data_IF_175702847674
#
_entry.id   IF_175702847674
#
_cell.length_a   1.000
_cell.length_b   1.000
_cell.length_c   1.000
_cell.angle_alpha   90.00
_cell.angle_beta   90.00
_cell.angle_gamma   90.00
#
_symmetry.space_group_name_H-M   'P 1'
#
loop_
_entity.id
_entity.type
_entity.pdbx_description
1 polymer ?
#
# COMPACT_ATOMS: atom_id res chain seq x y z
N UNK A 1 -4.02 -8.47 12.11
CA UNK A 1 -4.99 -9.23 12.21
C UNK A 1 -4.20 -10.13 12.70
N UNK A 2 -4.09 -11.09 14.30
CA UNK A 2 -3.41 -12.10 14.66
C UNK A 2 -4.29 -13.80 13.79
N UNK A 3 -2.96 -14.53 13.13
CA UNK A 3 -3.33 -15.65 12.65
C UNK A 3 -3.76 -15.95 11.33
N UNK A 4 -3.89 -14.59 10.25
CA UNK A 4 -3.83 -15.05 8.89
C UNK A 4 -3.12 -14.43 8.36
N UNK A 5 -2.51 -15.24 7.29
CA UNK A 5 -1.47 -15.07 6.18
C UNK A 5 -2.03 -13.91 5.34
N UNK A 6 -1.03 -12.81 5.09
CA UNK A 6 -1.23 -11.99 3.91
C UNK A 6 -0.16 -12.06 3.41
N UNK A 7 -0.39 -11.26 1.64
CA UNK A 7 -0.05 -11.13 0.70
C UNK A 7 0.04 -9.74 -0.36
N UNK A 8 0.86 -8.86 -0.23
CA UNK A 8 0.86 -7.85 -1.26
C UNK A 8 0.88 -7.23 -0.19
N UNK A 9 -0.77 -6.21 -0.70
CA UNK A 9 -0.78 -4.68 0.19
C UNK A 9 -1.95 -4.84 0.64
N UNK A 10 -2.03 -6.57 1.70
CA UNK A 10 -2.78 -6.82 2.64
C UNK A 10 -4.16 -7.95 2.77
N UNK A 11 -3.72 -8.16 0.80
CA UNK A 11 -4.94 -9.45 1.07
C UNK A 11 -4.79 -10.40 2.04
N UNK A 12 -5.85 -10.91 2.28
CA UNK A 12 -6.30 -12.40 3.14
C UNK A 12 -6.77 -13.09 2.70
N UNK A 13 -7.59 -13.10 1.49
CA UNK A 13 -8.11 -14.38 1.15
C UNK A 13 -7.99 -15.14 -0.21
N UNK A 14 -7.69 -16.57 0.51
CA UNK A 14 -6.98 -16.90 -0.60
C UNK A 14 -5.24 -17.37 -0.48
N UNK A 15 -5.14 -16.84 0.56
CA UNK A 15 -3.61 -16.91 1.40
C UNK A 15 -3.03 -17.91 1.90
N UNK A 16 -2.46 -18.72 1.42
CA UNK A 16 -1.47 -19.55 2.16
C UNK A 16 0.01 -19.40 2.44
N UNK A 17 0.36 -19.97 3.47
CA UNK A 17 1.91 -20.47 3.83
C UNK A 17 2.87 -20.42 2.65
N UNK A 18 3.66 -20.14 2.56
CA UNK A 18 4.74 -19.96 0.89
C UNK A 18 4.38 -19.69 -0.53
N UNK A 19 3.12 -19.11 -0.39
CA UNK A 19 2.75 -17.93 -1.93
C UNK A 19 3.41 -16.93 -1.59
N UNK A 20 3.85 -16.91 -3.06
CA UNK A 20 4.69 -15.58 -3.70
C UNK A 20 3.91 -15.28 -4.70
N UNK A 21 4.06 -13.95 -5.09
CA UNK A 21 3.26 -13.02 -6.15
C UNK A 21 4.53 -11.76 -6.84
N UNK A 22 4.23 -11.71 -8.09
CA UNK A 22 4.84 -10.69 -8.52
C UNK A 22 4.27 -9.38 -8.45
N UNK A 23 4.85 -8.36 -8.53
CA UNK A 23 4.60 -6.61 -8.10
C UNK A 23 3.18 -6.43 -8.84
N UNK A 24 2.96 -6.68 -10.18
CA UNK A 24 1.77 -6.80 -10.87
C UNK A 24 1.28 -7.70 -10.56
N UNK A 25 1.42 -8.52 -10.11
CA UNK A 25 -0.16 -9.53 -9.53
C UNK A 25 -0.75 -9.03 -8.35
N UNK A 26 0.38 -8.32 -7.66
CA UNK A 26 -0.14 -7.75 -6.20
C UNK A 26 -0.87 -6.52 -6.60
N UNK A 27 -0.23 -5.69 -7.63
CA UNK A 27 -1.56 -4.36 -8.03
C UNK A 27 -2.09 -4.83 -8.50
N UNK A 28 -2.81 -5.80 -9.39
CA UNK A 28 -3.73 -6.46 -9.58
C UNK A 28 -5.10 -7.16 -8.66
N UNK A 29 -4.77 -7.67 -7.55
CA UNK A 29 -5.35 -7.83 -6.51
C UNK A 29 -5.70 -7.14 -5.85
N UNK A 30 -5.21 -5.74 -5.89
CA UNK A 30 -5.50 -4.41 -5.11
C UNK A 30 -6.26 -4.17 -5.75
N UNK A 31 -6.05 -3.47 -7.28
CA UNK A 31 -7.24 -3.07 -7.92
C UNK A 31 -8.25 -3.71 -8.13
N UNK A 32 -8.97 -5.13 -7.75
CA UNK A 32 -9.59 -5.55 -8.07
C UNK A 32 -10.45 -5.59 -6.38
N UNK A 33 -9.48 -6.11 -5.16
CA UNK A 33 -10.10 -5.77 -3.76
C UNK A 33 -10.59 -4.58 -3.57
N UNK A 34 -9.76 -3.26 -4.45
CA UNK A 34 -10.58 -1.70 -3.91
C UNK A 34 -11.95 -1.86 -4.85
N UNK A 35 -12.12 -2.56 -6.35
CA UNK A 35 -13.43 -2.52 -7.10
C UNK A 35 -14.57 -2.47 -6.10
N UNK A 36 -14.13 -4.03 -5.68
CA UNK A 36 -15.61 -5.00 -5.04
C UNK A 36 -15.94 -3.71 -3.97
N UNK A 37 -14.51 -3.21 -2.79
CA UNK A 37 -14.88 -2.65 -1.96
C UNK A 37 -15.56 -1.69 -2.08
N UNK A 38 -15.52 -0.37 -2.95
CA UNK A 38 -16.19 0.86 -3.69
C UNK A 38 -17.69 0.31 -3.38
N UNK A 39 -18.00 -1.05 -4.16
CA UNK A 39 -18.90 -0.94 -4.46
C UNK A 39 -20.19 -1.48 -3.54
N UNK A 40 -19.41 -1.92 -2.38
CA UNK A 40 -19.87 -2.46 -1.35
C UNK A 40 -20.41 -1.15 0.02
N UNK A 41 -19.56 -0.02 -0.32
CA UNK A 41 -19.66 0.95 0.42
C UNK A 41 -20.26 1.96 -0.06
N UNK A 42 -20.11 2.03 -0.92
CA UNK A 42 -21.77 2.52 -1.95
C UNK A 42 -23.12 2.53 -1.39
N UNK A 43 -22.96 0.98 -1.66
CA UNK A 43 -24.63 0.35 -1.33
C UNK A 43 -24.86 0.71 0.53
N UNK A 44 -23.87 0.21 0.94
CA UNK A 44 -24.30 0.96 2.26
C UNK A 44 -24.55 2.25 2.92
N UNK A 45 -24.39 3.04 1.16
CA UNK A 45 -24.54 4.85 1.82
C UNK A 45 -26.03 5.04 1.46
N UNK A 46 -27.22 5.65 2.33
CA UNK A 46 -28.38 5.94 1.71
C UNK A 46 -27.98 7.39 1.24
N UNK A 47 -27.50 8.13 1.66
CA UNK A 47 -27.37 9.53 1.01
C UNK A 47 -26.16 8.83 0.00
N UNK A 48 -26.01 9.59 -0.63
CA UNK A 48 -24.64 9.58 -1.82
C UNK A 48 -23.44 10.23 -1.71
N UNK A 49 -22.50 9.53 -1.26
CA UNK A 49 -21.29 10.08 -0.85
C UNK A 49 -20.69 10.59 -2.27
N UNK A 50 -19.88 12.13 -2.28
CA UNK A 50 -18.94 12.80 -3.01
C UNK A 50 -17.88 11.78 -2.79
N UNK A 51 -16.86 11.71 -4.35
CA UNK A 51 -16.05 11.30 -4.47
C UNK A 51 -14.86 10.88 -3.33
N UNK A 52 -14.78 11.92 -2.82
CA UNK A 52 -13.80 12.03 -1.45
C UNK A 52 -14.14 11.16 -0.42
N UNK A 53 -15.41 11.83 -0.20
CA UNK A 53 -16.61 10.90 0.89
C UNK A 53 -16.32 9.45 0.83
N UNK A 54 -16.57 8.76 -0.46
CA UNK A 54 -16.33 7.25 -0.83
C UNK A 54 -15.20 7.03 -0.78
N UNK A 55 -14.72 7.66 -1.27
CA UNK A 55 -12.38 7.44 -0.51
C UNK A 55 -12.08 7.15 0.40
N UNK A 56 -12.42 8.01 1.54
CA UNK A 56 -11.91 8.21 3.04
C UNK A 56 -13.22 6.64 3.53
N UNK A 57 -14.44 6.52 2.90
CA UNK A 57 -14.90 5.77 4.17
C UNK A 57 -14.67 4.08 3.13
N UNK A 58 -14.05 3.56 1.92
CA UNK A 58 -13.42 2.56 1.71
C UNK A 58 -12.22 2.65 1.99
N UNK A 59 -11.27 3.70 2.27
CA UNK A 59 -10.11 3.91 3.27
C UNK A 59 -10.53 2.74 4.49
N UNK A 60 -11.29 3.47 5.37
CA UNK A 60 -11.96 3.34 6.61
C UNK A 60 -12.44 1.56 6.58
N UNK A 61 -12.87 1.28 6.02
CA UNK A 61 -13.43 -0.06 5.58
C UNK A 61 -12.33 -0.96 5.40
N UNK A 62 -11.63 -0.39 4.32
CA UNK A 62 -10.47 -1.56 4.37
C UNK A 62 -9.34 -1.83 5.18
N UNK A 63 -9.52 -0.76 6.39
CA UNK A 63 -8.59 -0.71 7.75
C UNK A 63 -9.29 -2.02 8.16
N UNK A 64 -10.90 -1.59 8.85
CA UNK A 64 -11.70 -2.02 10.13
C UNK A 64 -12.46 -2.98 9.66
N UNK A 65 -12.60 -3.24 8.46
CA UNK A 65 -13.53 -4.14 7.77
C UNK A 65 -14.93 -4.07 7.41
N UNK A 66 -15.72 -4.80 6.45
CA UNK A 66 -16.89 -4.47 6.36
C UNK A 66 -18.15 -4.43 7.05
N UNK A 67 -18.11 -5.00 7.80
CA UNK A 67 -18.85 -5.78 9.01
C UNK A 67 -18.54 -4.17 10.43
N UNK A 68 -17.65 -3.76 10.53
CA UNK A 68 -17.31 -3.02 11.63
C UNK A 68 -17.63 -1.34 10.67
N UNK A 69 -17.42 -1.16 9.87
CA UNK A 69 -18.03 0.00 8.57
C UNK A 69 -19.52 0.19 8.85
N UNK A 70 -20.49 -0.85 8.83
CA UNK A 70 -21.47 -1.32 8.47
C UNK A 70 -22.37 -0.55 9.83
N UNK A 71 -21.95 -0.59 10.80
CA UNK A 71 -22.23 -0.38 12.30
C UNK A 71 -21.97 0.53 12.78
N UNK A 72 -20.86 1.14 12.40
CA UNK A 72 -19.84 2.50 12.68
C UNK A 72 -20.60 3.84 12.95
N UNK A 73 -20.27 4.52 13.58
CA UNK A 73 -20.89 5.82 13.78
C UNK A 73 -20.63 6.64 13.03
N UNK A 74 -19.47 6.62 11.71
CA UNK A 74 -19.32 7.06 10.64
C UNK A 74 -20.14 7.41 9.63
N UNK A 75 -20.54 6.30 9.10
CA UNK A 75 -21.66 5.51 8.69
C UNK A 75 -22.79 6.06 8.76
N UNK A 76 -23.21 5.61 10.29
CA UNK A 76 -24.56 6.35 10.45
C UNK A 76 -25.11 7.75 10.70
N UNK A 77 -23.79 8.81 10.26
CA UNK A 77 -23.49 9.57 10.24
C UNK A 77 -23.73 10.44 9.16
N UNK A 78 -23.41 9.88 8.24
CA UNK A 78 -23.24 9.87 6.85
C UNK A 78 -24.51 9.56 6.07
N UNK A 79 -25.19 8.76 6.18
CA UNK A 79 -26.42 8.32 6.06
C UNK A 79 -27.61 9.47 6.73
N UNK A 80 -27.39 9.83 8.06
CA UNK A 80 -28.22 11.43 8.33
C UNK A 80 -27.99 12.67 7.35
N UNK A 81 -26.85 12.72 6.70
CA UNK A 81 -26.20 13.26 5.93
C UNK A 81 -25.67 14.66 7.23
N UNK A 82 -25.21 13.74 8.32
CA UNK A 82 -24.40 14.77 9.22
C UNK A 82 -23.32 14.87 9.07
N UNK A 83 -22.84 14.85 7.93
CA UNK A 83 -21.28 15.25 7.21
C UNK A 83 -20.04 15.79 8.06
N UNK A 84 -20.11 16.93 8.89
CA UNK A 84 -19.65 17.01 10.03
C UNK A 84 -19.26 16.13 11.42
N UNK A 85 -20.10 15.61 11.57
CA UNK A 85 -19.90 14.51 12.70
C UNK A 85 -19.98 13.21 12.13
N UNK A 86 -20.05 12.64 10.73
CA UNK A 86 -19.43 11.80 10.27
C UNK A 86 -17.73 11.69 10.58
N UNK A 87 -17.46 13.00 10.14
CA UNK A 87 -16.00 13.23 10.05
C UNK A 87 -14.98 13.20 11.59
N UNK A 88 -15.77 13.60 12.33
CA UNK A 88 -15.37 13.46 13.89
C UNK A 88 -15.21 12.08 14.52
N UNK A 89 -16.18 11.32 13.76
CA UNK A 89 -16.11 9.61 14.13
C UNK A 89 -15.22 9.10 13.55
N UNK A 90 -14.55 9.27 12.52
CA UNK A 90 -13.27 8.55 12.40
C UNK A 90 -11.87 7.98 13.18
N UNK A 91 -12.05 9.11 14.18
CA UNK A 91 -11.04 9.17 15.30
C UNK A 91 -11.31 8.23 16.53
N UNK A 92 -12.38 7.56 16.33
CA UNK A 92 -13.37 6.43 16.99
C UNK A 92 -12.22 5.06 16.80
N UNK A 93 -11.84 4.99 15.55
CA UNK A 93 -10.86 3.49 15.36
C UNK A 93 -9.42 4.14 15.22
N UNK A 94 -8.95 4.51 16.01
CA UNK A 94 -7.44 4.45 16.62
C UNK A 94 -7.24 3.74 17.14
N UNK A 95 -7.72 2.43 17.65
CA UNK A 95 -7.20 1.96 18.80
C UNK A 95 -7.11 0.15 17.81
N UNK A 96 -6.05 -0.53 18.36
CA UNK A 96 -5.64 -1.80 18.26
C UNK A 96 -6.09 -2.55 19.33
N UNK A 97 -6.04 -4.19 18.79
CA UNK A 97 -5.84 -5.41 20.08
C UNK A 97 -4.63 -5.60 20.00
N UNK A 98 -3.96 -5.49 21.27
CA UNK A 98 -2.50 -5.92 21.62
C UNK A 98 -2.65 -7.39 21.19
N UNK A 99 -1.39 -8.31 20.64
CA UNK A 99 -1.87 -9.48 20.19
C UNK A 99 -1.54 -10.38 21.78
N UNK A 100 -0.31 -9.83 22.41
CA UNK A 100 0.09 -10.18 23.89
C UNK A 100 -1.19 -10.00 25.28
N UNK A 101 -1.59 -8.99 25.52
CA UNK A 101 -2.13 -8.69 26.31
C UNK A 101 -4.20 -8.79 26.04
N UNK A 102 -4.43 -8.98 24.70
CA UNK A 102 -5.51 -8.69 24.06
C UNK A 102 -6.49 -7.67 24.49
N UNK A 103 -5.93 -6.76 25.39
CA UNK A 103 -6.51 -5.19 25.63
C UNK A 103 -6.39 -4.47 24.27
N UNK A 104 -7.69 -3.48 24.19
CA UNK A 104 -7.49 -2.14 22.82
C UNK A 104 -6.36 -1.07 23.92
N UNK A 105 -5.78 -1.26 22.79
CA UNK A 105 -4.55 0.35 22.85
C UNK A 105 -4.78 1.44 21.77
N UNK A 106 -4.51 2.77 22.29
CA UNK A 106 -4.15 3.80 21.41
C UNK A 106 -3.11 3.56 20.42
N UNK A 107 -3.23 3.95 19.12
CA UNK A 107 -2.11 3.69 18.55
C UNK A 107 -2.19 5.82 17.65
N UNK A 108 -0.78 6.01 17.82
CA UNK A 108 -0.88 7.49 16.95
C UNK A 108 -0.77 6.98 15.53
N UNK A 109 -0.50 6.34 14.97
CA UNK A 109 -0.36 5.60 13.77
C UNK A 109 -1.49 6.22 13.13
N UNK A 110 -2.55 5.37 13.79
CA UNK A 110 -3.53 5.28 13.33
C UNK A 110 -4.72 6.04 14.29
N UNK A 111 -4.33 7.13 14.71
CA UNK A 111 -5.01 8.27 15.02
C UNK A 111 -4.61 9.47 13.71
N UNK A 112 -3.34 9.28 13.26
CA UNK A 112 -3.02 9.95 12.44
C UNK A 112 -3.67 9.51 11.09
N UNK A 113 -3.69 8.50 10.55
CA UNK A 113 -4.74 7.71 9.38
C UNK A 113 -6.08 8.22 9.59
N UNK A 114 -6.93 8.05 10.64
CA UNK A 114 -7.73 8.73 10.64
C UNK A 114 -8.25 10.00 10.67
N UNK A 115 -7.30 10.68 11.17
CA UNK A 115 -7.42 12.87 11.06
C UNK A 115 -7.44 12.85 9.14
N UNK A 116 -6.21 12.14 8.65
CA UNK A 116 -6.30 12.40 6.75
C UNK A 116 -7.19 11.47 5.97
N UNK A 117 -8.22 10.77 6.53
CA UNK A 117 -9.51 10.35 6.20
C UNK A 117 -10.88 11.24 6.70
N UNK A 118 -10.60 11.75 7.60
CA UNK A 118 -11.38 12.69 8.04
C UNK A 118 -11.21 13.93 7.48
N UNK A 119 -10.21 14.65 6.88
CA UNK A 119 -9.80 15.74 6.50
C UNK A 119 -10.16 15.44 4.44
N UNK A 120 -9.90 14.69 4.02
CA UNK A 120 -10.16 13.70 2.89
C UNK A 120 -11.76 14.00 2.87
N UNK A 121 -12.40 13.27 3.80
CA UNK A 121 -13.82 13.39 3.77
C UNK A 121 -14.93 14.75 3.77
N UNK A 122 -14.22 15.45 4.16
CA UNK A 122 -15.04 16.76 4.52
C UNK A 122 -14.10 17.74 3.02
N UNK A 123 -12.85 17.53 2.35
CA UNK A 123 -13.01 18.28 1.12
C UNK A 123 -13.64 18.31 0.07
N UNK A 124 -14.41 18.60 -0.33
CA UNK A 124 -14.97 19.18 -1.42
C UNK A 124 -14.71 18.45 -3.04
N UNK A 125 -15.42 17.88 -3.85
CA UNK A 125 -14.95 17.35 -4.63
C UNK A 125 -14.53 18.49 -5.64
N UNK A 126 -13.40 18.85 -6.20
CA UNK A 126 -13.08 19.66 -7.42
C UNK A 126 -13.70 19.10 -8.25
N UNK A 127 -13.93 19.82 -9.76
CA UNK A 127 -14.53 19.68 -10.73
C UNK A 127 -13.30 19.05 -11.85
N UNK A 128 -12.07 19.68 -11.40
CA UNK A 128 -10.97 19.60 -11.82
C UNK A 128 -10.06 18.25 -11.38
N UNK A 129 -10.20 17.48 -10.74
CA UNK A 129 -9.92 16.18 -10.23
C UNK A 129 -9.80 15.04 -11.42
N UNK A 130 -9.95 15.28 -12.27
CA UNK A 130 -10.36 14.55 -13.52
C UNK A 130 -8.81 14.39 -14.67
N UNK A 131 -8.22 15.69 -14.14
CA UNK A 131 -6.79 15.99 -14.85
C UNK A 131 -5.50 15.89 -14.19
N UNK A 132 -5.92 15.24 -12.93
CA UNK A 132 -4.55 14.99 -11.47
C UNK A 132 -4.61 12.91 -11.91
N UNK A 133 -4.72 13.10 -13.16
CA UNK A 133 -3.95 11.24 -13.20
C UNK A 133 -2.13 11.65 -13.22
N UNK A 134 -1.69 11.06 -12.16
CA UNK A 134 -0.22 11.36 -11.75
C UNK A 134 0.03 11.26 -13.14
N UNK A 135 0.59 11.47 -13.97
CA UNK A 135 1.32 10.86 -15.20
C UNK A 135 2.93 9.51 -14.71
N UNK A 136 2.27 8.88 -15.71
CA UNK A 136 3.39 8.09 -15.00
C UNK A 136 4.75 8.83 -15.26
N UNK A 137 5.43 8.73 -14.07
CA UNK A 137 7.25 9.19 -14.29
C UNK A 137 7.78 8.37 -15.30
N UNK A 138 8.17 8.69 -16.14
CA UNK A 138 9.23 7.65 -16.62
C UNK A 138 10.35 6.82 -16.07
N UNK A 139 10.02 5.80 -15.70
CA UNK A 139 11.18 5.12 -15.47
C UNK A 139 12.59 5.56 -15.31
N UNK A 140 13.41 6.01 -14.52
CA UNK A 140 14.45 6.57 -15.38
C UNK A 140 15.10 5.38 -16.11
N UNK A 141 15.43 5.59 -17.15
CA UNK A 141 15.83 4.76 -17.72
C UNK A 141 17.70 3.76 -17.53
N UNK A 142 17.70 4.75 -16.74
CA UNK A 142 19.20 3.61 -16.47
C UNK A 142 19.12 2.47 -15.03
N UNK A 143 18.99 1.94 -14.77
CA UNK A 143 19.53 1.28 -13.53
C UNK A 143 21.34 1.76 -13.79
N UNK A 144 21.90 2.06 -14.54
CA UNK A 144 23.47 2.47 -14.64
C UNK A 144 23.24 3.78 -13.85
N UNK A 145 22.39 4.59 -13.90
CA UNK A 145 22.69 5.77 -13.32
C UNK A 145 22.49 5.98 -11.48
N UNK A 146 22.12 4.66 -10.96
CA UNK A 146 21.52 5.14 -9.41
C UNK A 146 23.67 4.58 -9.00
N UNK A 147 23.54 5.32 -7.69
CA UNK A 147 25.60 5.32 -7.30
C UNK A 147 25.19 3.68 -6.74
N UNK A 148 24.06 2.99 -6.40
CA UNK A 148 24.77 1.28 -6.29
C UNK A 148 24.80 0.70 -7.34
N UNK A 149 24.74 0.75 -8.68
CA UNK A 149 24.71 0.28 -9.38
C UNK A 149 25.72 0.62 -10.18
N UNK A 150 26.46 1.82 -9.94
CA UNK A 150 27.56 2.10 -10.41
C UNK A 150 28.82 0.99 -9.59
N UNK A 151 28.91 1.48 -8.36
CA UNK A 151 29.53 0.46 -7.35
C UNK A 151 29.19 -1.11 -7.75
N UNK A 152 28.47 -1.88 -8.06
CA UNK A 152 28.18 -2.90 -8.74
C UNK A 152 29.02 -2.93 -9.93
N UNK A 153 29.07 -2.28 -11.08
CA UNK A 153 29.27 -2.59 -12.12
C UNK A 153 31.29 -2.29 -12.06
N UNK A 154 31.48 -1.67 -11.43
CA UNK A 154 33.10 -0.88 -10.79
C UNK A 154 33.47 -2.49 -10.01
N UNK A 155 32.76 -3.51 -9.38
CA UNK A 155 33.79 -4.48 -8.93
C UNK A 155 33.36 -5.81 -9.63
N UNK A 156 32.86 -5.66 -10.26
CA UNK A 156 32.25 -6.66 -11.71
C UNK A 156 33.63 -6.18 -12.94
N UNK A 157 34.11 -5.02 -13.02
CA UNK A 157 35.14 -4.96 -13.82
C UNK A 157 36.33 -5.11 -13.40
N UNK A 158 36.73 -5.02 -12.15
CA UNK A 158 38.04 -5.39 -11.30
C UNK A 158 38.01 -6.70 -10.64
N UNK A 159 37.34 -7.66 -11.29
CA UNK A 159 37.32 -9.14 -11.03
C UNK A 159 37.38 -9.46 -12.25
N UNK A 160 37.26 -9.16 -13.45
CA UNK A 160 37.19 -9.55 -14.53
C UNK A 160 38.91 -9.36 -15.15
N UNK A 161 39.23 -8.32 -14.46
CA UNK A 161 40.72 -7.96 -14.57
C UNK A 161 41.55 -8.63 -13.99
N UNK A 162 41.30 -9.54 -13.00
CA UNK A 162 42.36 -10.02 -11.82
C UNK A 162 41.88 -11.55 -12.11
N UNK A 163 41.35 -11.88 -13.11
CA UNK A 163 40.93 -13.25 -13.50
C UNK A 163 41.94 -13.44 -14.83
N UNK A 164 41.80 -11.95 -15.86
CA UNK A 164 42.60 -11.97 -16.93
C UNK A 164 44.33 -11.91 -16.70
N UNK A 165 44.56 -11.16 -15.35
CA UNK A 165 46.09 -11.30 -15.36
C UNK A 165 46.44 -12.69 -14.87
N UNK A 166 45.18 -13.82 -14.13
CA UNK A 166 46.19 -14.76 -13.43
C UNK A 166 46.22 -15.92 -14.65
N UNK A 167 45.39 -15.74 -15.56
CA UNK A 167 45.45 -16.46 -16.61
C UNK A 167 46.36 -16.38 -17.67
N UNK A 168 46.67 -15.24 -18.02
CA UNK A 168 48.34 -14.54 -18.60
C UNK A 168 49.70 -15.67 -18.02
N UNK A 169 49.76 -15.32 -16.50
CA UNK A 169 50.49 -15.97 -15.63
C UNK A 169 50.99 -17.88 -15.86
N UNK A 170 49.77 -17.97 -15.84
CA UNK A 170 49.92 -19.51 -16.23
C UNK A 170 50.26 -19.94 -17.25
N UNK A 171 49.95 -18.86 -18.78
CA UNK A 171 50.16 -19.46 -20.04
C UNK A 171 51.80 -18.80 -20.20
N UNK A 172 52.31 -18.26 -19.65
CA UNK A 172 53.74 -17.85 -19.84
C UNK A 172 54.69 -19.08 -18.58
N UNK A 173 53.76 -20.31 -18.05
CA UNK A 173 54.96 -21.36 -17.30
C UNK A 173 54.98 -22.37 -17.76
N UNK A 174 54.51 -22.52 -19.22
CA UNK A 174 54.02 -24.07 -19.75
C UNK A 174 55.13 -24.05 -20.66
N UNK A 175 55.52 -23.11 -21.40
CA UNK A 175 56.69 -23.19 -22.53
C UNK A 175 58.16 -22.86 -22.21
N UNK A 176 58.77 -23.48 -20.94
CA UNK A 176 59.70 -23.96 -20.79
C UNK A 176 59.99 -24.84 -20.20
N UNK A 177 59.80 -26.18 -20.35
CA UNK A 177 60.64 -27.53 -20.43
C UNK A 177 60.41 -28.21 -21.40
#
# INVERSE_FOLDING_TARGET
IAGRWTIGYGETENVYPGQRITKPQAEQMLVNSLTQRVSRVRAMCTVAPTANQLCALVHLEYNIGEGALRTSTVLRNHNKGKTAAAARAFELFNKFRDPQTKQLVESEALLLRRKHEAALYLTPDDEDHHQMIPQAVAAESSLVASPISQSSVATAATGALTLASTMSDQASGVMDK
#
